data_IF_701788009232
#
_entry.id   IF_701788009232
#
_cell.length_a   1.000
_cell.length_b   1.000
_cell.length_c   1.000
_cell.angle_alpha   90.00
_cell.angle_beta   90.00
_cell.angle_gamma   90.00
#
_symmetry.space_group_name_H-M   'P 1'
#
loop_
_entity.id
_entity.type
_entity.pdbx_description
1 polymer ?
#
# COMPACT_ATOMS: atom_id res chain seq x y z
N UNK A 1 21.22 -34.72 -92.45
CA UNK A 1 20.46 -33.08 -92.73
C UNK A 1 21.10 -32.04 -91.94
N UNK A 2 22.12 -31.54 -91.75
CA UNK A 2 22.99 -31.02 -90.81
C UNK A 2 23.89 -30.48 -91.43
N UNK A 3 24.03 -29.28 -92.28
CA UNK A 3 25.23 -28.51 -93.35
C UNK A 3 24.40 -26.92 -93.10
N UNK A 4 23.98 -26.68 -92.57
CA UNK A 4 23.30 -25.35 -93.41
C UNK A 4 23.40 -24.36 -91.76
N UNK A 5 23.37 -25.04 -90.45
CA UNK A 5 23.52 -23.78 -89.19
C UNK A 5 25.27 -23.22 -88.30
N UNK A 6 25.64 -23.59 -88.98
CA UNK A 6 27.24 -22.99 -88.40
C UNK A 6 28.33 -22.15 -89.54
N UNK A 7 27.24 -20.94 -89.83
CA UNK A 7 27.92 -19.79 -90.38
C UNK A 7 27.04 -18.62 -90.48
N UNK A 8 26.27 -18.12 -89.38
CA UNK A 8 25.66 -16.85 -89.05
C UNK A 8 25.98 -16.26 -88.03
N UNK A 9 27.23 -16.19 -88.14
CA UNK A 9 28.14 -14.90 -87.17
C UNK A 9 29.05 -14.00 -87.93
N UNK A 10 28.78 -13.81 -89.09
CA UNK A 10 29.24 -12.57 -90.30
C UNK A 10 28.15 -11.93 -89.56
N UNK A 11 28.71 -10.41 -89.59
CA UNK A 11 28.50 -9.28 -88.72
C UNK A 11 26.97 -8.95 -89.41
N UNK A 12 25.71 -9.07 -88.47
CA UNK A 12 24.39 -9.06 -88.88
C UNK A 12 24.45 -8.09 -89.43
N UNK A 13 24.90 -6.80 -89.17
CA UNK A 13 24.65 -5.39 -89.71
C UNK A 13 25.07 -5.83 -91.07
N UNK A 14 26.32 -6.42 -91.52
CA UNK A 14 26.37 -6.35 -92.31
C UNK A 14 25.16 -7.40 -93.79
N UNK A 15 24.77 -8.54 -92.83
CA UNK A 15 24.20 -9.08 -93.66
C UNK A 15 22.70 -8.54 -94.28
N UNK A 16 22.57 -7.49 -93.25
CA UNK A 16 21.03 -6.66 -93.06
C UNK A 16 21.00 -5.87 -94.47
N UNK A 17 22.16 -4.87 -94.51
CA UNK A 17 22.74 -4.16 -95.56
C UNK A 17 22.70 -4.90 -96.74
N UNK A 18 23.10 -5.95 -97.16
CA UNK A 18 23.29 -6.74 -97.97
C UNK A 18 22.02 -7.56 -98.54
N UNK A 19 20.95 -7.97 -98.14
CA UNK A 19 19.53 -8.56 -97.99
C UNK A 19 19.02 -7.23 -97.62
N UNK A 20 18.66 -6.23 -97.98
CA UNK A 20 18.21 -5.30 -97.16
C UNK A 20 16.67 -5.31 -98.48
N UNK A 21 16.65 -5.84 -99.32
CA UNK A 21 15.45 -6.29 -100.16
C UNK A 21 15.17 -7.37 -100.11
N UNK A 22 15.24 -8.57 -99.58
CA UNK A 22 14.81 -9.98 -99.25
C UNK A 22 14.27 -10.01 -97.92
N UNK A 23 12.60 -10.13 -98.10
CA UNK A 23 11.98 -10.24 -97.17
C UNK A 23 12.12 -11.58 -96.15
N UNK A 24 12.99 -12.91 -96.91
CA UNK A 24 12.54 -13.89 -96.93
C UNK A 24 14.02 -13.92 -95.89
N UNK A 25 14.93 -13.42 -96.34
CA UNK A 25 16.43 -13.12 -95.89
C UNK A 25 16.56 -12.40 -93.90
N UNK A 26 15.47 -11.79 -93.92
CA UNK A 26 15.52 -10.54 -92.97
C UNK A 26 14.82 -11.21 -91.56
N UNK A 27 14.02 -11.93 -92.06
CA UNK A 27 12.97 -12.93 -91.25
C UNK A 27 13.84 -13.94 -90.95
N UNK A 28 14.28 -14.85 -91.71
CA UNK A 28 15.39 -15.61 -91.46
C UNK A 28 16.32 -15.44 -90.16
N UNK A 29 16.93 -14.11 -90.46
CA UNK A 29 17.92 -13.71 -89.38
C UNK A 29 17.16 -12.95 -88.24
N UNK A 30 16.31 -12.41 -88.35
CA UNK A 30 15.31 -12.14 -87.21
C UNK A 30 15.08 -13.47 -86.57
N UNK A 31 14.54 -14.38 -86.60
CA UNK A 31 14.28 -15.64 -85.99
C UNK A 31 15.58 -16.29 -85.52
N UNK A 32 16.68 -16.11 -85.76
CA UNK A 32 17.93 -16.57 -85.41
C UNK A 32 18.31 -16.36 -83.93
N UNK A 33 18.28 -14.55 -84.53
CA UNK A 33 18.30 -13.85 -82.97
C UNK A 33 17.82 -12.76 -83.00
N UNK A 34 16.72 -12.74 -82.68
CA UNK A 34 15.71 -11.84 -82.41
C UNK A 34 16.22 -10.36 -81.69
N UNK A 35 16.82 -10.02 -80.21
CA UNK A 35 17.56 -9.06 -79.96
C UNK A 35 18.60 -8.30 -80.43
N UNK A 36 19.52 -9.77 -81.28
CA UNK A 36 20.28 -8.83 -81.63
C UNK A 36 20.24 -8.28 -83.27
N UNK A 37 18.79 -9.02 -83.94
CA UNK A 37 18.96 -8.23 -84.92
C UNK A 37 17.97 -7.37 -85.44
N UNK A 38 17.64 -7.32 -84.04
CA UNK A 38 16.46 -5.57 -83.71
C UNK A 38 17.31 -4.92 -83.46
N UNK A 39 18.32 -5.07 -82.44
CA UNK A 39 19.55 -4.25 -81.94
C UNK A 39 20.19 -3.34 -83.24
N UNK A 40 21.15 -4.38 -84.24
CA UNK A 40 21.44 -3.85 -85.31
C UNK A 40 20.77 -3.40 -86.07
N UNK A 41 19.58 -3.70 -86.62
CA UNK A 41 18.62 -2.98 -87.59
C UNK A 41 18.28 -1.78 -87.26
N UNK A 42 17.49 -1.54 -85.89
CA UNK A 42 17.20 -0.36 -85.84
C UNK A 42 18.30 0.73 -85.90
N UNK A 43 20.04 0.21 -85.71
CA UNK A 43 20.70 1.37 -85.66
C UNK A 43 21.04 1.19 -87.81
N UNK A 44 21.18 0.85 -88.01
CA UNK A 44 21.19 0.69 -89.54
C UNK A 44 19.83 1.87 -90.04
N UNK A 45 18.59 1.51 -89.92
CA UNK A 45 17.71 2.03 -90.27
C UNK A 45 17.89 3.18 -91.09
N UNK A 46 18.25 4.29 -90.37
CA UNK A 46 18.17 5.87 -91.09
C UNK A 46 19.14 5.94 -92.64
N UNK A 47 19.96 4.45 -92.58
CA UNK A 47 20.80 4.76 -93.87
C UNK A 47 19.62 4.00 -95.21
N UNK A 48 18.46 3.00 -94.35
CA UNK A 48 17.77 2.07 -95.45
C UNK A 48 16.17 3.04 -95.73
N UNK A 49 15.82 4.42 -94.86
CA UNK A 49 14.78 4.87 -95.00
C UNK A 49 13.92 5.15 -96.22
N UNK A 50 14.46 4.61 -97.38
CA UNK A 50 13.86 5.19 -98.77
C UNK A 50 13.65 3.47 -99.16
N UNK A 51 13.54 2.51 -98.06
CA UNK A 51 12.99 1.47 -98.52
C UNK A 51 11.92 0.74 -97.65
N UNK A 52 11.02 0.75 -98.71
CA UNK A 52 9.64 0.17 -97.74
C UNK A 52 9.61 -0.87 -97.13
N UNK A 53 10.52 -1.80 -97.46
CA UNK A 53 10.24 -3.20 -96.45
C UNK A 53 10.97 -3.05 -95.53
N UNK A 54 12.07 -1.81 -95.19
CA UNK A 54 13.01 -1.27 -93.96
C UNK A 54 11.75 -0.87 -93.24
N UNK A 55 11.39 0.25 -93.79
CA UNK A 55 10.09 0.92 -93.35
C UNK A 55 9.04 -0.26 -92.50
N UNK A 56 8.48 -0.98 -93.19
CA UNK A 56 7.71 -2.52 -92.29
C UNK A 56 8.25 -3.01 -91.27
N UNK A 57 9.32 -2.93 -91.42
CA UNK A 57 10.59 -3.61 -90.22
C UNK A 57 10.81 -2.95 -89.38
N UNK A 58 10.67 -1.50 -89.58
CA UNK A 58 11.43 -0.52 -88.15
C UNK A 58 9.78 -0.74 -87.20
N UNK A 59 8.85 -0.48 -88.29
CA UNK A 59 7.34 -0.54 -87.67
C UNK A 59 6.94 -1.48 -87.02
N UNK A 60 7.64 -2.77 -86.83
CA UNK A 60 7.32 -4.23 -86.48
C UNK A 60 8.04 -4.27 -84.90
N UNK A 61 9.50 -3.41 -85.12
CA UNK A 61 10.58 -4.15 -84.21
C UNK A 61 10.69 -2.25 -83.45
N UNK A 62 9.76 -1.40 -83.56
CA UNK A 62 9.90 -0.22 -82.34
C UNK A 62 8.62 -0.42 -81.28
N UNK A 63 7.51 -1.12 -81.90
CA UNK A 63 6.26 -1.81 -80.64
C UNK A 63 7.27 -2.82 -79.96
N UNK A 64 7.76 -3.83 -80.31
CA UNK A 64 8.81 -4.93 -79.81
C UNK A 64 9.62 -4.60 -78.37
N UNK A 65 10.39 -3.20 -78.69
CA UNK A 65 10.54 -2.63 -78.25
C UNK A 65 10.63 -2.05 -76.56
N UNK A 66 9.81 -1.73 -76.55
CA UNK A 66 9.00 -1.07 -75.43
C UNK A 66 8.24 -1.97 -74.83
N UNK A 67 7.73 -3.37 -75.21
CA UNK A 67 7.08 -4.35 -74.29
C UNK A 67 8.25 -5.33 -73.63
N UNK A 68 9.32 -5.67 -74.02
CA UNK A 68 10.53 -5.80 -74.18
C UNK A 68 11.01 -5.32 -72.36
N UNK A 69 10.83 -3.87 -72.51
CA UNK A 69 11.47 -3.10 -71.60
C UNK A 69 10.08 -2.66 -70.13
N UNK A 70 9.39 -2.98 -70.50
CA UNK A 70 8.09 -2.87 -69.65
C UNK A 70 8.15 -4.10 -69.08
N UNK A 71 8.04 -5.25 -69.91
CA UNK A 71 8.20 -6.80 -68.54
C UNK A 71 9.52 -6.52 -67.93
N UNK A 72 10.38 -6.18 -68.55
CA UNK A 72 11.89 -6.33 -67.46
C UNK A 72 11.52 -5.66 -66.25
N UNK A 73 11.20 -4.23 -66.27
CA UNK A 73 10.58 -3.49 -65.27
C UNK A 73 9.49 -4.16 -64.25
N UNK A 74 8.76 -4.49 -64.87
CA UNK A 74 7.44 -5.06 -64.01
C UNK A 74 8.23 -6.51 -63.37
N UNK A 75 8.93 -7.48 -64.16
CA UNK A 75 9.75 -8.45 -63.14
C UNK A 75 11.08 -7.87 -62.14
N UNK A 76 11.15 -6.69 -62.34
CA UNK A 76 12.18 -6.07 -61.65
C UNK A 76 11.46 -5.69 -60.08
N UNK A 77 9.61 -5.19 -60.29
CA UNK A 77 9.24 -4.71 -59.32
C UNK A 77 8.34 -5.88 -58.67
N UNK A 78 8.10 -6.59 -59.03
CA UNK A 78 8.03 -8.13 -58.49
C UNK A 78 8.81 -9.03 -57.44
N UNK A 79 9.86 -8.88 -57.89
CA UNK A 79 10.80 -9.34 -57.32
C UNK A 79 11.01 -8.21 -55.81
N UNK A 80 11.00 -7.09 -56.05
CA UNK A 80 11.37 -6.09 -54.78
C UNK A 80 10.12 -6.27 -54.13
N UNK A 81 8.66 -6.54 -54.65
CA UNK A 81 7.49 -6.87 -53.80
C UNK A 81 7.83 -8.06 -52.64
N UNK A 82 8.29 -8.71 -53.48
CA UNK A 82 8.58 -10.27 -52.99
C UNK A 82 9.40 -10.02 -51.86
N UNK A 83 10.83 -9.83 -51.88
CA UNK A 83 11.01 -9.40 -50.87
C UNK A 83 11.03 -8.31 -49.34
N UNK A 84 9.83 -7.40 -50.30
CA UNK A 84 9.53 -6.64 -48.84
C UNK A 84 8.38 -7.73 -48.61
N UNK A 85 7.54 -8.29 -48.75
CA UNK A 85 6.84 -9.36 -48.49
C UNK A 85 7.20 -10.08 -47.76
N UNK A 86 8.75 -10.51 -47.74
CA UNK A 86 9.59 -11.19 -46.48
C UNK A 86 10.10 -10.99 -45.45
N UNK A 87 10.35 -9.41 -45.59
CA UNK A 87 10.35 -8.35 -44.68
C UNK A 87 9.42 -8.36 -43.93
N UNK A 88 8.03 -8.14 -44.15
CA UNK A 88 7.26 -7.89 -43.31
C UNK A 88 6.78 -9.39 -42.80
N UNK A 89 6.99 -10.37 -43.03
CA UNK A 89 6.55 -11.58 -42.45
C UNK A 89 7.57 -12.03 -41.37
N UNK A 90 8.66 -11.89 -41.52
CA UNK A 90 9.98 -11.82 -40.72
C UNK A 90 9.64 -10.40 -39.06
N UNK A 91 9.67 -9.35 -39.93
CA UNK A 91 8.84 -8.44 -38.80
C UNK A 91 7.94 -8.94 -37.74
N UNK A 92 6.98 -9.26 -38.49
CA UNK A 92 5.80 -10.21 -38.07
C UNK A 92 6.42 -11.50 -36.90
N UNK A 93 6.71 -12.05 -37.84
CA UNK A 93 7.93 -13.32 -36.50
C UNK A 93 8.60 -12.26 -35.57
N UNK A 94 9.24 -11.45 -35.76
CA UNK A 94 9.99 -10.90 -34.26
C UNK A 94 9.00 -10.51 -33.38
N UNK A 95 7.80 -9.49 -33.78
CA UNK A 95 6.82 -8.89 -32.93
C UNK A 95 6.36 -10.09 -32.04
N UNK A 96 6.00 -11.44 -32.90
CA UNK A 96 5.42 -12.13 -32.13
C UNK A 96 5.82 -12.83 -30.97
N UNK A 97 7.35 -12.67 -31.10
CA UNK A 97 8.12 -13.57 -30.13
C UNK A 97 8.48 -12.42 -29.19
N UNK A 98 8.28 -11.14 -29.67
CA UNK A 98 8.34 -10.35 -28.47
C UNK A 98 7.45 -10.39 -27.80
N UNK A 99 5.97 -10.46 -28.19
CA UNK A 99 4.61 -10.69 -27.70
C UNK A 99 4.79 -11.64 -26.87
N UNK A 100 5.33 -12.73 -27.26
CA UNK A 100 5.62 -14.25 -26.00
C UNK A 100 6.41 -13.68 -24.97
N UNK A 101 7.65 -13.00 -25.14
CA UNK A 101 8.40 -12.52 -24.08
C UNK A 101 8.09 -12.05 -23.17
N UNK A 102 7.30 -11.19 -23.87
CA UNK A 102 6.38 -10.31 -22.88
C UNK A 102 5.45 -10.93 -21.89
N UNK A 103 4.42 -11.76 -22.46
CA UNK A 103 3.73 -12.90 -21.44
C UNK A 103 4.28 -13.44 -20.72
N UNK A 104 5.55 -14.21 -21.41
CA UNK A 104 6.15 -15.02 -19.78
C UNK A 104 6.51 -13.63 -18.94
N UNK A 105 7.01 -12.87 -19.37
CA UNK A 105 7.70 -11.90 -18.32
C UNK A 105 6.42 -11.56 -17.30
N UNK A 106 5.39 -11.14 -17.92
CA UNK A 106 4.20 -10.90 -17.31
C UNK A 106 3.94 -12.68 -16.06
N UNK A 107 3.98 -13.56 -16.65
CA UNK A 107 3.92 -14.71 -15.95
C UNK A 107 5.16 -14.87 -14.92
N UNK A 108 6.10 -14.76 -15.07
CA UNK A 108 7.09 -14.97 -14.19
C UNK A 108 6.78 -13.50 -12.61
N UNK A 109 6.40 -12.46 -13.41
CA UNK A 109 5.87 -11.10 -12.31
C UNK A 109 4.79 -12.04 -11.33
N UNK A 110 3.88 -12.53 -11.70
CA UNK A 110 2.92 -12.76 -11.66
C UNK A 110 3.07 -14.11 -10.89
N UNK A 111 3.66 -15.14 -10.90
CA UNK A 111 4.15 -16.17 -9.99
C UNK A 111 4.94 -15.60 -8.63
N UNK A 112 5.99 -14.62 -8.39
CA UNK A 112 6.64 -14.40 -8.10
C UNK A 112 5.77 -13.31 -6.74
N UNK A 113 5.36 -12.71 -7.50
CA UNK A 113 3.75 -11.69 -6.55
C UNK A 113 3.25 -13.03 -5.78
N UNK A 114 2.61 -14.06 -5.92
CA UNK A 114 1.97 -15.25 -5.67
C UNK A 114 2.76 -15.67 -4.81
N UNK A 115 3.96 -15.61 -4.68
CA UNK A 115 5.24 -16.36 -3.75
C UNK A 115 5.23 -15.54 -2.68
N UNK A 116 5.78 -14.42 -2.77
CA UNK A 116 5.85 -13.12 -1.79
C UNK A 116 4.31 -12.82 -0.78
N UNK A 117 3.26 -13.34 -1.73
CA UNK A 117 1.75 -13.16 -0.90
C UNK A 117 1.50 -14.64 0.04
N UNK A 118 2.21 -15.75 -0.66
CA UNK A 118 2.16 -17.05 0.18
C UNK A 118 2.94 -17.07 1.64
N UNK A 119 4.03 -16.32 1.50
CA UNK A 119 5.18 -16.53 2.29
C UNK A 119 4.53 -15.34 3.82
N UNK A 120 4.16 -14.28 3.30
CA UNK A 120 3.80 -13.23 4.39
C UNK A 120 2.38 -13.69 4.76
N UNK A 121 1.79 -14.45 4.27
CA UNK A 121 0.94 -15.11 5.13
C UNK A 121 1.33 -16.27 5.92
N UNK A 122 2.21 -16.91 5.67
CA UNK A 122 2.47 -18.03 6.40
C UNK A 122 3.14 -17.57 7.76
N UNK A 123 3.74 -16.45 7.69
CA UNK A 123 4.17 -15.65 9.09
C UNK A 123 3.88 -15.00 9.73
N UNK A 124 1.57 -15.02 8.74
CA UNK A 124 0.91 -14.16 9.73
C UNK A 124 0.27 -15.62 10.37
N UNK A 125 0.18 -16.57 9.90
CA UNK A 125 -0.39 -17.72 10.44
C UNK A 125 0.62 -18.19 11.37
N UNK A 126 2.05 -18.62 11.23
CA UNK A 126 2.39 -18.66 12.60
C UNK A 126 2.25 -17.90 13.80
N UNK A 127 2.67 -16.76 13.49
CA UNK A 127 2.53 -14.99 14.49
C UNK A 127 0.97 -15.73 15.38
N UNK A 128 0.11 -15.97 14.59
CA UNK A 128 -1.31 -15.72 15.37
C UNK A 128 -1.47 -17.33 15.83
N UNK A 129 -0.75 -18.46 15.72
CA UNK A 129 -0.60 -19.88 16.32
C UNK A 129 0.28 -19.16 17.70
N UNK A 130 1.17 -18.54 17.37
CA UNK A 130 2.65 -18.02 18.51
C UNK A 130 1.01 -17.09 19.68
N UNK A 131 0.66 -16.22 19.62
CA UNK A 131 -0.29 -15.36 19.97
C UNK A 131 -0.98 -15.88 20.69
N UNK A 132 -1.96 -17.25 20.11
CA UNK A 132 -2.75 -18.20 20.94
C UNK A 132 -2.22 -19.20 21.62
N UNK A 133 -0.76 -19.14 21.39
CA UNK A 133 -0.59 -20.12 22.17
C UNK A 133 0.40 -19.21 23.86
N UNK A 134 0.55 -18.01 23.15
CA UNK A 134 0.92 -17.31 24.53
C UNK A 134 -0.05 -17.06 25.28
N UNK A 135 -1.51 -16.83 24.69
CA UNK A 135 -3.01 -16.70 25.54
C UNK A 135 -3.40 -17.64 26.34
N UNK A 136 -2.67 -18.88 25.66
CA UNK A 136 -2.96 -20.05 26.28
C UNK A 136 -2.49 -20.68 27.39
N UNK A 137 -1.25 -19.91 27.67
CA UNK A 137 -0.13 -20.45 28.85
C UNK A 137 -0.81 -20.81 30.17
N UNK A 138 -1.47 -19.43 30.68
CA UNK A 138 -2.36 -19.94 31.94
C UNK A 138 -3.11 -21.38 31.94
N UNK A 139 -3.52 -21.53 31.09
CA UNK A 139 -4.44 -22.76 31.33
C UNK A 139 -3.65 -23.90 30.77
N UNK A 140 -2.03 -23.98 30.16
CA UNK A 140 -1.24 -25.13 29.50
C UNK A 140 -1.07 -25.40 31.06
N UNK A 141 -0.02 -24.47 31.74
CA UNK A 141 0.69 -24.43 32.67
C UNK A 141 0.04 -23.94 34.18
N UNK A 142 -1.43 -24.33 34.85
CA UNK A 142 -1.94 -24.03 35.48
C UNK A 142 -1.74 -22.63 36.26
N UNK A 143 -1.70 -21.71 35.82
CA UNK A 143 -1.65 -20.21 36.14
C UNK A 143 -3.22 -19.55 37.15
N UNK A 144 -3.34 -18.82 37.52
CA UNK A 144 -4.38 -17.96 38.01
C UNK A 144 -4.64 -17.19 36.60
N UNK A 145 -5.71 -17.87 35.77
CA UNK A 145 -5.80 -16.88 34.87
C UNK A 145 -6.23 -15.16 34.82
N UNK A 146 -6.91 -14.88 35.86
CA UNK A 146 -7.05 -13.57 36.24
C UNK A 146 -5.97 -12.47 36.77
N UNK A 147 -4.66 -13.26 37.32
CA UNK A 147 -4.00 -13.13 38.07
C UNK A 147 -2.62 -12.79 36.74
N UNK A 148 -3.23 -13.85 35.02
CA UNK A 148 -2.06 -13.91 34.54
C UNK A 148 -2.20 -12.73 33.56
N UNK A 149 -3.64 -12.71 33.30
CA UNK A 149 -4.16 -11.58 32.14
C UNK A 149 -3.71 -10.41 32.60
N UNK A 150 -4.27 -10.02 33.66
CA UNK A 150 -4.42 -8.67 33.92
C UNK A 150 -2.53 -8.05 34.10
N UNK A 151 -1.86 -8.73 34.17
CA UNK A 151 -0.21 -8.70 33.79
C UNK A 151 0.23 -8.41 32.83
N UNK A 152 -0.64 -9.36 32.48
CA UNK A 152 0.36 -10.09 30.79
C UNK A 152 -0.56 -10.30 29.73
N UNK A 153 -1.75 -9.32 29.37
CA UNK A 153 -2.63 -9.15 28.25
C UNK A 153 -1.47 -8.97 27.14
N UNK A 154 -0.86 -7.62 27.33
CA UNK A 154 0.07 -6.80 25.98
C UNK A 154 0.87 -7.74 26.13
N UNK A 155 1.46 -8.71 26.50
CA UNK A 155 2.60 -10.02 25.82
C UNK A 155 2.07 -10.68 25.06
N UNK A 156 0.53 -10.98 25.00
CA UNK A 156 -0.11 -11.64 24.08
C UNK A 156 0.44 -11.68 22.89
N UNK A 157 0.36 -10.15 22.26
CA UNK A 157 0.06 -9.66 20.99
C UNK A 157 1.27 -8.59 20.82
N UNK A 158 1.86 -7.92 21.47
CA UNK A 158 2.88 -6.81 21.46
C UNK A 158 4.10 -7.49 21.00
N UNK A 159 5.02 -8.87 21.59
CA UNK A 159 6.05 -9.30 21.16
C UNK A 159 6.09 -10.08 19.97
N UNK A 160 5.15 -10.64 19.58
CA UNK A 160 4.22 -10.89 18.40
C UNK A 160 4.23 -10.21 17.17
N UNK A 161 3.29 -9.01 16.95
CA UNK A 161 3.90 -8.09 16.15
C UNK A 161 5.01 -7.42 16.32
N UNK A 162 5.79 -7.27 17.50
CA UNK A 162 7.00 -6.91 16.86
C UNK A 162 8.26 -7.64 16.41
N UNK A 163 8.03 -9.02 16.37
CA UNK A 163 8.91 -9.69 15.79
C UNK A 163 8.38 -9.86 14.70
N UNK A 164 7.20 -9.75 13.85
CA UNK A 164 6.48 -9.34 12.49
C UNK A 164 6.87 -8.43 11.94
N UNK A 165 7.08 -6.70 12.37
CA UNK A 165 7.62 -5.91 12.27
C UNK A 165 9.16 -5.84 12.31
N UNK A 166 9.71 -6.60 12.91
CA UNK A 166 11.18 -6.48 13.20
C UNK A 166 11.69 -7.30 11.92
N UNK A 167 10.94 -8.61 11.64
CA UNK A 167 11.75 -9.13 10.30
C UNK A 167 11.15 -8.52 8.99
N UNK A 168 9.99 -7.70 8.92
CA UNK A 168 9.26 -6.82 7.61
C UNK A 168 10.40 -5.68 7.12
N UNK A 169 10.81 -4.80 8.37
CA UNK A 169 11.55 -4.01 8.49
C UNK A 169 13.09 -3.96 8.50
N UNK A 170 13.65 -5.26 8.78
CA UNK A 170 14.67 -5.86 8.17
C UNK A 170 15.72 -4.75 9.26
N UNK A 171 15.11 -4.94 10.37
CA UNK A 171 15.61 -4.10 11.96
C UNK A 171 16.50 -5.18 11.97
N UNK A 172 17.73 -4.24 12.57
CA UNK A 172 19.43 -5.21 12.62
C UNK A 172 19.27 -5.80 14.01
N UNK A 173 20.06 -6.78 13.90
CA UNK A 173 19.98 -8.02 15.04
C UNK A 173 20.63 -7.04 16.54
N UNK A 174 21.11 -6.35 16.38
CA UNK A 174 21.41 -5.14 17.97
C UNK A 174 20.32 -4.94 18.45
N UNK A 175 19.14 -3.96 17.46
CA UNK A 175 17.65 -3.70 17.76
C UNK A 175 17.08 -4.56 18.06
N UNK A 176 16.45 -5.97 17.22
CA UNK A 176 16.31 -7.10 17.58
C UNK A 176 16.45 -7.39 19.59
N UNK A 177 18.07 -7.70 19.07
CA UNK A 177 17.85 -7.99 20.94
C UNK A 177 17.68 -7.24 22.09
N UNK A 178 17.81 -5.93 21.57
CA UNK A 178 17.20 -4.82 22.35
C UNK A 178 15.95 -4.62 23.14
N UNK A 179 14.87 -5.09 21.72
CA UNK A 179 13.26 -4.70 21.75
C UNK A 179 13.37 -6.27 23.09
N UNK A 180 13.63 -7.44 22.58
CA UNK A 180 13.47 -8.62 23.21
C UNK A 180 13.92 -8.39 24.69
N UNK A 181 14.87 -7.75 24.96
CA UNK A 181 15.50 -7.61 26.35
C UNK A 181 14.24 -6.81 27.43
N UNK A 182 14.09 -5.76 26.78
CA UNK A 182 13.00 -5.05 27.34
C UNK A 182 11.91 -5.55 27.06
N UNK A 183 11.08 -6.62 26.85
CA UNK A 183 10.01 -6.76 26.66
C UNK A 183 10.46 -8.02 28.19
N UNK A 184 11.37 -8.58 27.91
CA UNK A 184 11.76 -9.74 29.15
C UNK A 184 11.72 -8.67 30.32
N UNK A 185 12.17 -7.69 30.51
CA UNK A 185 12.92 -7.35 31.82
C UNK A 185 11.29 -6.50 32.10
N UNK A 186 10.13 -6.29 31.01
CA UNK A 186 9.10 -5.52 31.75
C UNK A 186 8.30 -7.02 32.26
N UNK A 187 8.17 -7.95 31.52
CA UNK A 187 7.48 -9.19 31.73
C UNK A 187 7.90 -9.76 33.31
N UNK A 188 9.32 -9.96 33.69
CA UNK A 188 9.81 -10.32 35.02
C UNK A 188 9.69 -9.16 35.82
N UNK A 189 9.75 -7.80 35.73
CA UNK A 189 9.19 -6.97 36.17
C UNK A 189 7.47 -6.69 36.91
N UNK A 190 6.90 -6.82 35.77
CA UNK A 190 5.52 -6.73 36.08
C UNK A 190 4.79 -8.25 37.06
N UNK A 191 5.55 -9.16 37.45
CA UNK A 191 5.31 -10.36 37.54
C UNK A 191 6.08 -10.77 38.89
N UNK A 192 7.16 -9.96 38.91
CA UNK A 192 7.19 -9.87 40.31
C UNK A 192 6.70 -8.81 41.67
N UNK A 193 5.78 -7.84 40.82
CA UNK A 193 5.00 -7.54 41.97
C UNK A 193 4.15 -7.77 42.61
N UNK A 194 3.71 -7.51 44.21
CA UNK A 194 3.13 -8.66 45.44
C UNK A 194 1.84 -9.12 44.95
N UNK A 195 0.97 -7.49 45.06
CA UNK A 195 -0.47 -7.82 45.34
C UNK A 195 -0.80 -7.06 43.30
N UNK A 196 -1.88 -8.08 42.97
CA UNK A 196 -2.83 -7.30 41.93
C UNK A 196 -4.58 -7.00 41.77
N UNK A 197 -4.27 -7.18 43.49
CA UNK A 197 -5.21 -6.01 43.61
C UNK A 197 -5.17 -4.45 43.70
N UNK A 198 -3.36 -4.23 44.66
CA UNK A 198 -3.05 -2.89 44.39
C UNK A 198 -3.46 -2.21 43.41
N UNK A 199 -3.82 -1.20 44.00
CA UNK A 199 -3.86 0.51 43.35
C UNK A 199 -3.07 0.52 42.15
N UNK A 200 -1.45 0.61 42.52
CA UNK A 200 -0.19 0.70 42.61
C UNK A 200 0.12 -0.26 41.05
N UNK A 201 0.10 -1.68 40.95
CA UNK A 201 0.14 -3.04 40.52
C UNK A 201 -0.90 -2.65 39.33
N UNK A 202 -2.41 -2.51 39.30
CA UNK A 202 -3.44 -2.31 38.33
C UNK A 202 -3.03 -0.99 37.55
N UNK A 203 -2.08 -0.02 38.09
CA UNK A 203 -1.61 1.42 37.10
C UNK A 203 -0.28 0.86 36.48
N UNK A 204 0.31 0.18 37.20
CA UNK A 204 2.15 -0.66 36.29
C UNK A 204 1.47 -1.49 35.50
N UNK A 205 0.43 -2.17 35.34
CA UNK A 205 0.01 -3.18 34.19
C UNK A 205 -0.81 -2.23 33.36
N UNK A 206 -1.96 -1.14 33.23
CA UNK A 206 -2.40 -0.20 32.10
C UNK A 206 -1.36 0.55 31.76
N UNK A 207 -0.34 1.10 31.97
CA UNK A 207 0.66 2.06 31.62
C UNK A 207 1.83 1.21 30.86
N UNK A 208 2.08 -0.06 31.37
CA UNK A 208 2.92 -1.25 30.98
C UNK A 208 1.98 -1.15 29.32
N UNK A 209 0.83 -1.53 29.19
CA UNK A 209 0.59 -1.32 27.59
C UNK A 209 0.83 -0.30 27.05
N UNK A 210 0.95 0.81 27.25
CA UNK A 210 1.18 2.11 26.49
C UNK A 210 2.93 2.03 26.17
N UNK A 211 3.50 0.59 27.25
CA UNK A 211 5.14 1.08 26.74
C UNK A 211 5.18 -0.06 26.41
N UNK A 212 4.62 -1.27 25.84
CA UNK A 212 4.31 -2.06 24.80
C UNK A 212 4.17 -1.54 23.57
N UNK A 213 3.37 -1.37 23.58
CA UNK A 213 2.84 -0.84 22.32
C UNK A 213 3.84 1.07 21.67
N UNK A 214 4.82 1.26 22.55
CA UNK A 214 5.69 1.93 22.30
C UNK A 214 6.89 1.18 21.75
N UNK A 215 7.36 -0.22 22.39
CA UNK A 215 8.38 -0.76 21.76
C UNK A 215 8.10 -1.50 20.29
N UNK A 216 6.34 -1.84 20.29
CA UNK A 216 5.84 -2.12 18.71
C UNK A 216 6.52 -1.21 18.01
N UNK A 217 6.47 0.46 18.19
CA UNK A 217 6.30 0.90 17.42
C UNK A 217 8.23 1.32 17.14
N UNK A 218 8.84 0.69 17.57
CA UNK A 218 10.52 1.01 17.76
C UNK A 218 10.80 -0.19 16.57
N UNK A 219 10.27 -1.40 16.47
CA UNK A 219 10.01 -2.61 15.31
C UNK A 219 9.56 -1.68 14.19
N UNK A 220 8.53 -1.10 14.68
CA UNK A 220 7.82 -0.52 12.61
C UNK A 220 8.88 0.36 12.44
N UNK A 221 8.94 1.69 13.28
CA UNK A 221 9.92 2.67 12.61
C UNK A 221 11.31 1.92 11.47
N UNK A 222 11.89 1.36 12.29
CA UNK A 222 12.76 0.62 11.93
C UNK A 222 14.33 1.07 11.96
N UNK A 223 14.19 2.82 11.58
CA UNK A 223 15.60 3.31 11.21
C UNK A 223 15.06 4.64 11.46
N UNK A 224 16.13 5.65 12.43
CA UNK A 224 15.95 7.00 12.49
C UNK A 224 16.19 8.13 11.24
N UNK A 225 16.45 7.74 10.22
CA UNK A 225 16.51 8.64 9.00
C UNK A 225 15.12 9.21 8.59
N UNK A 226 14.42 8.50 8.98
CA UNK A 226 12.75 9.14 8.81
C UNK A 226 11.97 9.68 10.06
N UNK A 227 12.44 9.82 11.12
CA UNK A 227 11.77 9.14 12.40
C UNK A 227 10.30 10.06 13.05
N UNK A 228 10.06 11.43 12.06
CA UNK A 228 8.97 12.05 12.02
C UNK A 228 7.99 11.05 11.22
N UNK A 229 8.34 11.37 10.12
CA UNK A 229 7.50 10.38 9.06
C UNK A 229 6.48 8.89 9.54
N UNK A 230 8.02 8.67 9.97
CA UNK A 230 7.29 6.80 10.31
C UNK A 230 6.69 7.07 11.51
N UNK A 231 6.95 7.99 12.72
CA UNK A 231 5.99 8.09 13.80
C UNK A 231 4.67 8.23 13.39
N UNK A 232 4.36 9.42 12.81
CA UNK A 232 3.05 9.46 12.23
C UNK A 232 2.13 8.25 10.97
N UNK A 233 2.89 7.69 10.55
CA UNK A 233 2.61 6.22 9.69
C UNK A 233 2.12 5.12 10.53
N UNK A 234 2.85 5.19 12.04
CA UNK A 234 3.14 4.46 13.06
C UNK A 234 1.31 4.70 13.53
N UNK A 235 1.41 5.82 14.47
CA UNK A 235 0.27 6.24 15.05
C UNK A 235 -1.56 6.02 14.01
N UNK A 236 -1.18 6.25 12.47
CA UNK A 236 -2.00 6.00 11.41
C UNK A 236 -2.25 4.87 11.35
N UNK A 237 -1.09 3.73 11.49
CA UNK A 237 -1.32 2.36 11.60
C UNK A 237 -2.14 1.75 12.49
N UNK A 238 -2.00 2.57 13.83
CA UNK A 238 -2.80 2.10 15.03
C UNK A 238 -4.15 2.53 14.64
N UNK A 239 -4.36 3.62 14.53
CA UNK A 239 -5.83 3.83 13.77
C UNK A 239 -6.65 2.65 13.02
N UNK A 240 -6.02 2.67 12.22
CA UNK A 240 -6.20 1.51 11.48
C UNK A 240 -6.65 -0.30 11.72
N UNK A 241 -5.37 -0.11 12.98
CA UNK A 241 -5.20 -1.21 13.47
C UNK A 241 -6.31 -1.75 13.91
N UNK A 242 -6.98 -0.53 15.07
CA UNK A 242 -8.11 -0.89 15.82
C UNK A 242 -9.86 -0.82 15.26
N UNK A 243 -9.82 0.05 14.10
CA UNK A 243 -10.62 -0.66 13.43
C UNK A 243 -11.15 -1.76 12.72
N UNK A 244 -9.93 -2.15 12.12
CA UNK A 244 -10.01 -3.63 11.18
C UNK A 244 -9.96 -4.97 12.82
N UNK A 245 -9.55 -4.38 13.66
CA UNK A 245 -9.47 -5.15 14.69
C UNK A 245 -10.63 -5.46 15.46
N UNK A 246 -11.75 -3.95 15.74
CA UNK A 246 -12.92 -3.86 15.47
C UNK A 246 -13.86 -5.07 14.56
N UNK A 247 -13.71 -4.25 13.55
CA UNK A 247 -14.74 -5.11 12.44
C UNK A 247 -14.42 -6.62 12.41
N UNK A 248 -13.28 -6.90 12.96
CA UNK A 248 -12.97 -8.32 12.84
C UNK A 248 -13.93 -9.13 13.91
N UNK A 249 -13.83 -8.46 15.16
CA UNK A 249 -14.00 -8.78 16.60
C UNK A 249 -16.17 -8.47 16.33
N UNK A 250 -16.45 -8.11 15.48
CA UNK A 250 -17.85 -7.90 15.14
C UNK A 250 -18.42 -8.68 14.77
N UNK A 251 -17.43 -9.27 13.54
CA UNK A 251 -18.04 -10.31 12.77
C UNK A 251 -17.97 -11.89 13.22
N UNK A 252 -16.69 -12.02 14.03
CA UNK A 252 -16.40 -13.10 14.74
C UNK A 252 -17.35 -13.14 15.77
N UNK A 253 -18.21 -11.98 16.87
CA UNK A 253 -18.56 -12.47 17.72
C UNK A 253 -20.03 -12.51 17.12
N UNK A 254 -20.23 -11.54 16.21
CA UNK A 254 -22.07 -12.34 15.47
C UNK A 254 -21.93 -13.84 15.20
N UNK A 255 -20.92 -14.32 14.51
CA UNK A 255 -20.35 -15.48 14.21
C UNK A 255 -20.58 -16.63 15.24
N UNK A 256 -20.19 -16.04 15.75
CA UNK A 256 -20.01 -16.54 17.83
C UNK A 256 -21.17 -16.93 18.12
N UNK A 257 -21.80 -15.98 18.64
CA UNK A 257 -22.96 -15.95 19.09
C UNK A 257 -24.00 -16.60 18.02
N UNK A 258 -24.10 -16.73 16.78
CA UNK A 258 -24.74 -17.81 15.86
C UNK A 258 -24.86 -19.00 15.82
N UNK A 259 -23.37 -19.15 15.92
CA UNK A 259 -23.32 -20.76 16.59
C UNK A 259 -23.15 -21.07 17.96
N UNK A 260 -23.06 -20.29 18.87
CA UNK A 260 -23.42 -20.77 20.28
C UNK A 260 -25.21 -21.14 20.29
N UNK A 261 -25.88 -20.35 19.79
CA UNK A 261 -27.15 -20.20 19.77
C UNK A 261 -27.55 -21.64 18.84
N UNK A 262 -27.07 -21.75 17.71
CA UNK A 262 -27.62 -22.92 16.96
C UNK A 262 -27.74 -24.28 17.44
N UNK A 263 -26.22 -24.30 18.37
CA UNK A 263 -26.01 -25.62 19.18
C UNK A 263 -26.91 -25.85 20.22
N UNK A 264 -27.46 -24.44 20.88
CA UNK A 264 -28.28 -24.75 22.12
C UNK A 264 -29.76 -25.13 21.74
N UNK A 265 -29.91 -24.44 20.66
CA UNK A 265 -31.56 -24.94 19.84
C UNK A 265 -31.33 -26.70 19.61
N UNK A 266 -30.39 -27.29 19.27
CA UNK A 266 -30.04 -28.57 19.50
C UNK A 266 -30.14 -29.36 20.66
N UNK A 267 -30.30 -28.42 21.81
CA UNK A 267 -29.74 -28.72 23.28
C UNK A 267 -28.38 -28.80 23.70
N UNK A 268 -27.40 -28.25 22.89
CA UNK A 268 -25.91 -28.71 23.38
C UNK A 268 -25.37 -27.13 23.78
N UNK A 269 -25.11 -27.17 24.92
CA UNK A 269 -24.27 -25.97 25.78
C UNK A 269 -23.11 -26.14 25.77
N UNK A 270 -22.13 -25.42 24.36
CA UNK A 270 -21.26 -25.38 23.67
C UNK A 270 -20.33 -23.99 24.58
N UNK A 271 -21.22 -22.96 24.57
CA UNK A 271 -20.54 -21.84 25.00
C UNK A 271 -19.16 -21.75 25.86
N UNK A 272 -18.90 -22.73 27.00
CA UNK A 272 -18.11 -22.85 28.07
C UNK A 272 -16.73 -23.40 26.96
N UNK A 273 -17.22 -24.67 26.07
CA UNK A 273 -16.08 -24.89 25.47
C UNK A 273 -15.36 -24.06 24.30
N UNK A 274 -16.57 -23.03 23.79
CA UNK A 274 -16.71 -22.32 22.38
C UNK A 274 -15.57 -21.24 23.19
N UNK A 275 -15.87 -20.74 23.98
CA UNK A 275 -15.22 -19.47 24.76
C UNK A 275 -13.85 -19.97 25.30
N UNK A 276 -13.35 -20.68 25.98
CA UNK A 276 -12.20 -21.32 25.93
C UNK A 276 -11.39 -22.04 25.09
N UNK A 277 -11.75 -22.82 24.49
CA UNK A 277 -10.89 -22.73 22.98
C UNK A 277 -11.03 -22.12 21.50
N UNK A 278 -11.56 -21.44 21.75
CA UNK A 278 -12.00 -21.00 20.04
C UNK A 278 -11.98 -19.26 20.49
N UNK A 279 -12.84 -19.28 21.41
CA UNK A 279 -12.95 -17.18 21.63
C UNK A 279 -11.29 -16.90 22.21
N UNK A 280 -10.59 -17.59 23.13
CA UNK A 280 -9.14 -17.14 23.53
C UNK A 280 -8.31 -16.94 21.97
N UNK A 281 -8.32 -18.17 21.94
CA UNK A 281 -7.43 -18.37 20.43
C UNK A 281 -7.96 -17.14 19.13
N UNK A 282 -8.98 -17.15 18.59
CA UNK A 282 -9.37 -16.19 18.03
C UNK A 282 -9.15 -14.80 18.18
N UNK A 283 -9.39 -14.37 19.66
CA UNK A 283 -9.62 -12.96 19.82
C UNK A 283 -8.02 -12.33 20.06
N UNK A 284 -6.86 -13.65 19.93
CA UNK A 284 -5.37 -13.65 20.47
C UNK A 284 -5.26 -12.96 18.85
N UNK A 285 -5.50 -13.87 17.91
CA UNK A 285 -5.22 -13.65 16.65
C UNK A 285 -5.29 -12.97 15.65
N UNK A 286 -6.42 -11.60 16.21
CA UNK A 286 -7.41 -10.87 15.42
C UNK A 286 -6.39 -9.51 15.20
N UNK A 287 -5.46 -9.39 16.28
CA UNK A 287 -4.71 -8.16 15.67
C UNK A 287 -3.19 -8.48 14.72
N UNK A 288 -3.10 -9.72 14.46
CA UNK A 288 -2.14 -10.37 14.01
C UNK A 288 -2.90 -10.55 12.09
N UNK A 289 -3.87 -11.18 12.13
CA UNK A 289 -4.81 -10.94 10.91
C UNK A 289 -4.96 -9.50 10.58
N UNK A 290 -5.64 -8.49 11.49
CA UNK A 290 -6.17 -7.04 11.02
C UNK A 290 -4.29 -5.94 10.38
N UNK A 291 -3.55 -6.89 10.80
CA UNK A 291 -2.21 -5.94 10.75
C UNK A 291 -2.11 -6.32 9.20
N UNK A 292 -2.19 -8.14 9.10
CA UNK A 292 -1.86 -8.51 7.41
C UNK A 292 -2.94 -7.87 6.35
N UNK A 293 -4.43 -7.31 7.15
CA UNK A 293 -5.19 -7.10 6.29
C UNK A 293 -5.15 -5.97 5.67
N UNK A 294 -4.66 -4.92 6.71
CA UNK A 294 -4.32 -3.48 6.23
C UNK A 294 -3.09 -3.30 5.41
N UNK A 295 -2.09 -4.37 5.67
CA UNK A 295 -1.53 -4.38 4.86
C UNK A 295 -1.11 -4.54 3.65
N UNK A 296 -2.13 -5.30 3.48
CA UNK A 296 -2.66 -5.90 1.77
C UNK A 296 -3.33 -5.09 1.01
N UNK A 297 -4.49 -4.25 2.01
CA UNK A 297 -5.29 -3.41 1.57
C UNK A 297 -5.56 -2.06 1.74
N UNK A 298 -4.18 -1.46 1.70
CA UNK A 298 -4.10 0.32 2.17
C UNK A 298 -4.78 1.12 2.02
N UNK A 299 -5.10 0.66 0.46
CA UNK A 299 -6.61 1.84 0.31
C UNK A 299 -7.63 1.85 0.81
N UNK A 300 -8.02 0.25 1.32
CA UNK A 300 -9.56 0.49 1.55
C UNK A 300 -9.68 1.10 2.95
N UNK A 301 -8.29 0.22 3.89
CA UNK A 301 -8.59 0.74 5.27
C UNK A 301 -7.90 2.57 5.45
N UNK A 302 -6.84 2.35 5.13
CA UNK A 302 -6.30 3.72 5.25
C UNK A 302 -7.53 5.32 4.95
N UNK A 303 -8.40 4.79 4.40
CA UNK A 303 -9.48 5.91 4.02
C UNK A 303 -10.45 5.61 5.32
N UNK A 304 -10.64 4.80 5.42
CA UNK A 304 -12.09 4.50 6.80
C UNK A 304 -11.70 5.95 8.02
N UNK A 305 -10.37 5.43 8.84
CA UNK A 305 -9.83 5.87 9.67
C UNK A 305 -10.13 7.93 9.72
N UNK A 306 -9.47 8.26 8.58
CA UNK A 306 -9.60 10.02 8.65
C UNK A 306 -11.39 10.49 8.18
N UNK A 307 -11.87 9.67 7.23
CA UNK A 307 -13.17 9.54 7.24
C UNK A 307 -14.31 9.64 8.57
N UNK A 308 -14.15 8.45 9.42
CA UNK A 308 -14.79 8.17 10.75
C UNK A 308 -14.32 9.68 11.78
N UNK A 309 -13.20 9.84 11.81
CA UNK A 309 -13.05 10.93 12.29
C UNK A 309 -13.45 12.32 12.21
N UNK A 310 -13.75 12.57 10.99
CA UNK A 310 -14.40 13.89 10.69
C UNK A 310 -15.76 13.80 10.90
N UNK A 311 -16.56 12.58 11.18
CA UNK A 311 -17.85 12.49 11.44
C UNK A 311 -17.78 13.23 12.87
N UNK A 312 -16.74 12.30 13.71
CA UNK A 312 -17.37 12.50 14.97
C UNK A 312 -16.80 13.82 15.38
N UNK A 313 -15.77 14.31 14.25
CA UNK A 313 -15.07 15.61 14.85
C UNK A 313 -16.50 17.17 15.45
N UNK A 314 -17.36 16.97 14.61
CA UNK A 314 -18.82 18.13 14.57
C UNK A 314 -19.14 17.71 15.80
N UNK A 315 -19.63 16.19 15.74
CA UNK A 315 -20.41 15.71 16.67
C UNK A 315 -20.12 15.51 18.56
N UNK A 316 -18.55 15.45 18.20
CA UNK A 316 -17.77 15.48 19.74
C UNK A 316 -17.71 16.77 20.29
N UNK A 317 -17.69 18.00 19.22
CA UNK A 317 -17.66 19.53 19.54
C UNK A 317 -18.78 19.82 20.33
N UNK A 318 -20.37 18.93 19.47
CA UNK A 318 -21.20 19.69 19.80
C UNK A 318 -21.79 18.88 21.57
N UNK A 319 -21.85 17.86 21.49
CA UNK A 319 -21.50 16.98 22.69
C UNK A 319 -20.70 17.61 24.07
N UNK A 320 -19.09 18.18 23.94
CA UNK A 320 -18.86 19.04 24.66
C UNK A 320 -19.36 20.33 25.14
N UNK A 321 -19.68 21.33 24.08
CA UNK A 321 -20.22 22.45 24.27
C UNK A 321 -21.99 22.32 25.12
N UNK A 322 -22.86 21.27 24.79
CA UNK A 322 -23.84 20.98 25.43
C UNK A 322 -23.48 20.21 26.91
N UNK A 323 -22.46 19.42 27.27
CA UNK A 323 -21.86 18.99 28.58
C UNK A 323 -21.53 20.10 29.55
N UNK A 324 -20.75 21.34 28.74
CA UNK A 324 -20.50 22.67 29.60
C UNK A 324 -21.57 23.27 29.89
N UNK A 325 -22.65 23.16 29.11
CA UNK A 325 -23.84 23.93 29.70
C UNK A 325 -24.20 23.13 30.80
N UNK A 326 -24.68 21.94 30.78
CA UNK A 326 -25.32 21.05 31.55
C UNK A 326 -24.51 21.18 32.81
N UNK A 327 -23.08 21.18 32.74
CA UNK A 327 -22.28 21.08 34.27
C UNK A 327 -22.87 22.41 34.88
N UNK A 328 -23.18 23.55 34.25
CA UNK A 328 -23.10 24.68 34.81
C UNK A 328 -24.83 25.04 35.44
N UNK A 329 -25.52 24.02 34.78
CA UNK A 329 -26.76 23.77 35.24
C UNK A 329 -26.97 22.78 36.24
N UNK A 330 -26.09 21.76 36.60
CA UNK A 330 -26.56 20.48 37.12
C UNK A 330 -25.82 21.04 38.66
N UNK A 331 -26.47 20.75 39.67
CA UNK A 331 -26.40 20.89 41.15
C UNK A 331 -25.17 19.96 41.47
N UNK A 332 -24.61 19.07 40.77
CA UNK A 332 -23.57 18.24 41.17
C UNK A 332 -22.33 18.85 41.03
N UNK A 333 -21.70 18.39 41.76
CA UNK A 333 -20.23 18.86 41.26
C UNK A 333 -19.19 17.84 41.03
N UNK A 334 -18.57 18.48 39.85
CA UNK A 334 -17.28 17.53 39.05
C UNK A 334 -16.22 17.13 39.90
N UNK A 335 -16.07 17.78 40.77
CA UNK A 335 -14.80 17.81 42.07
C UNK A 335 -14.97 17.01 42.80
N UNK A 336 -15.87 16.07 42.89
CA UNK A 336 -15.76 14.73 44.59
C UNK A 336 -16.47 13.31 43.29
N UNK A 337 -16.52 13.63 42.07
CA UNK A 337 -16.74 12.14 41.59
C UNK A 337 -15.65 11.75 40.86
N UNK A 338 -15.45 10.35 41.16
CA UNK A 338 -13.70 9.67 40.59
C UNK A 338 -14.53 9.20 39.38
N UNK A 339 -15.47 8.67 38.97
CA UNK A 339 -16.06 8.09 38.22
C UNK A 339 -16.22 9.06 36.75
N UNK A 340 -16.57 10.55 37.39
CA UNK A 340 -16.33 11.83 36.31
C UNK A 340 -14.76 11.88 35.72
N UNK A 341 -13.87 11.65 36.35
CA UNK A 341 -12.19 11.90 36.00
C UNK A 341 -12.21 11.03 35.35
N UNK A 342 -12.59 9.74 35.44
CA UNK A 342 -11.95 8.33 34.57
C UNK A 342 -12.56 8.68 33.19
N UNK A 343 -14.10 8.97 32.96
CA UNK A 343 -14.58 9.26 31.81
C UNK A 343 -13.71 10.60 31.04
N UNK A 344 -13.49 11.60 32.11
CA UNK A 344 -12.99 12.81 30.71
C UNK A 344 -11.37 12.40 30.47
N UNK A 345 -10.73 11.57 31.35
CA UNK A 345 -9.48 11.20 30.94
C UNK A 345 -9.27 10.17 29.47
N UNK A 346 -10.30 9.39 29.57
CA UNK A 346 -10.66 8.30 28.27
C UNK A 346 -11.12 9.40 27.35
N UNK A 347 -11.95 10.74 27.41
CA UNK A 347 -12.57 11.18 26.82
C UNK A 347 -11.85 12.52 25.48
N UNK A 348 -10.40 13.04 26.87
CA UNK A 348 -9.23 13.50 26.27
C UNK A 348 -8.51 12.52 25.30
N UNK A 349 -8.46 11.67 25.93
CA UNK A 349 -7.77 10.35 24.99
C UNK A 349 -8.04 10.33 23.37
N UNK A 350 -9.65 10.30 23.68
CA UNK A 350 -10.31 9.91 22.75
C UNK A 350 -10.58 11.18 21.25
N UNK A 351 -10.23 12.53 21.73
CA UNK A 351 -10.63 13.84 21.13
C UNK A 351 -9.29 13.59 20.71
N UNK A 352 -7.79 13.99 20.88
CA UNK A 352 -6.52 13.89 20.49
C UNK A 352 -6.50 12.44 19.29
N UNK A 353 -7.14 11.17 19.86
CA UNK A 353 -6.98 10.54 18.78
C UNK A 353 -7.96 11.00 17.45
N UNK A 354 -9.16 11.24 17.11
CA UNK A 354 -9.86 12.00 16.49
C UNK A 354 -9.66 13.62 15.59
N UNK A 355 -9.28 14.01 16.47
CA UNK A 355 -8.14 15.73 15.79
C UNK A 355 -7.31 14.71 14.90
N UNK A 356 -6.71 14.21 15.56
CA UNK A 356 -4.69 13.08 14.82
C UNK A 356 -5.74 12.85 13.19
N UNK A 357 -6.33 11.73 13.54
CA UNK A 357 -6.96 10.76 11.82
C UNK A 357 -7.46 11.88 11.44
N UNK A 358 -7.98 13.20 12.14
CA UNK A 358 -8.98 13.74 11.00
C UNK A 358 -7.86 14.75 10.00
N UNK A 359 -7.19 14.96 10.55
CA UNK A 359 -5.12 15.99 9.57
C UNK A 359 -5.18 14.87 8.93
N UNK A 360 -4.80 13.51 9.41
CA UNK A 360 -4.06 12.73 8.77
C UNK A 360 -4.55 12.18 7.28
N UNK A 361 -5.70 12.51 6.75
CA UNK A 361 -6.11 11.98 6.02
C UNK A 361 -5.95 13.29 4.73
N UNK A 362 -5.57 12.55 3.25
CA UNK A 362 -5.73 13.32 2.20
C UNK A 362 -7.25 14.01 2.09
N UNK A 363 -6.87 15.50 1.77
CA UNK A 363 -7.97 16.00 1.87
C UNK A 363 -8.29 16.87 -0.04
N UNK A 364 -8.86 16.70 -0.67
CA UNK A 364 -9.16 17.96 -1.63
C UNK A 364 -9.48 19.17 -1.35
N UNK A 365 -9.02 20.53 -2.03
CA UNK A 365 -8.83 21.46 -2.02
C UNK A 365 -9.97 22.23 -1.38
N UNK A 366 -11.60 22.00 -1.73
CA UNK A 366 -12.22 23.31 -1.23
C UNK A 366 -13.09 22.60 -0.66
N UNK A 367 -13.07 21.64 0.68
CA UNK A 367 -13.49 21.18 1.97
C UNK A 367 -12.81 21.56 3.26
N UNK A 368 -11.32 22.09 3.38
CA UNK A 368 -10.30 22.05 4.07
C UNK A 368 -11.13 23.40 5.22
N UNK A 369 -11.21 24.42 4.97
CA UNK A 369 -11.42 25.22 5.58
C UNK A 369 -12.34 24.99 6.78
N UNK A 370 -13.53 24.77 6.71
CA UNK A 370 -14.57 24.44 7.73
C UNK A 370 -14.46 23.10 8.91
N UNK A 371 -13.77 22.41 8.23
CA UNK A 371 -13.49 21.16 9.05
C UNK A 371 -11.96 21.48 9.85
N UNK A 372 -11.04 22.42 9.29
CA UNK A 372 -10.19 22.81 10.49
C UNK A 372 -10.67 24.09 11.32
N UNK A 373 -11.64 24.73 11.10
CA UNK A 373 -12.27 25.49 12.49
C UNK A 373 -12.93 24.56 12.80
N UNK A 374 -13.36 23.48 12.38
CA UNK A 374 -14.63 22.42 13.66
C UNK A 374 -13.00 21.86 14.70
N UNK A 375 -12.37 21.53 13.65
CA UNK A 375 -11.24 21.13 14.79
C UNK A 375 -10.34 22.02 15.79
N UNK A 376 -10.54 22.81 15.47
CA UNK A 376 -9.63 24.23 16.00
C UNK A 376 -10.74 24.74 17.57
N UNK A 377 -12.43 24.58 17.04
CA UNK A 377 -13.37 24.65 18.00
C UNK A 377 -13.08 23.77 18.94
N UNK A 378 -13.22 22.07 18.84
CA UNK A 378 -12.66 20.98 19.42
C UNK A 378 -11.95 21.09 20.16
N UNK A 379 -10.61 21.12 20.03
CA UNK A 379 -9.22 21.57 20.57
C UNK A 379 -9.59 22.80 21.85
N UNK A 380 -9.93 23.55 21.55
CA UNK A 380 -10.15 24.94 22.61
C UNK A 380 -11.08 24.22 23.56
N UNK A 381 -12.29 23.99 23.11
CA UNK A 381 -13.40 23.32 24.23
C UNK A 381 -12.77 22.23 24.49
N UNK A 382 -11.93 21.59 24.05
CA UNK A 382 -11.28 20.71 25.21
C UNK A 382 -9.85 21.26 26.25
N UNK A 383 -9.55 22.14 25.84
CA UNK A 383 -8.47 22.66 26.46
C UNK A 383 -8.96 23.10 27.63
N UNK A 384 -10.42 24.26 27.53
CA UNK A 384 -11.22 23.72 28.61
C UNK A 384 -11.74 22.76 29.92
N UNK A 385 -12.09 22.10 29.05
CA UNK A 385 -12.68 21.09 29.45
C UNK A 385 -11.48 20.29 30.60
N UNK A 386 -10.26 20.47 29.94
CA UNK A 386 -8.78 19.58 30.68
C UNK A 386 -8.45 20.68 31.95
N UNK A 387 -8.51 21.83 31.34
CA UNK A 387 -8.50 22.61 32.84
C UNK A 387 -9.55 22.30 33.85
N UNK A 388 -10.62 22.50 33.47
CA UNK A 388 -11.86 21.78 34.60
C UNK A 388 -10.82 20.07 35.11
N UNK A 389 -11.12 19.41 34.72
CA UNK A 389 -10.18 18.23 34.93
C UNK A 389 -8.83 18.82 36.05
N UNK A 390 -8.62 19.13 35.41
CA UNK A 390 -6.52 19.39 35.82
C UNK A 390 -7.18 20.34 37.47
N UNK A 391 -8.10 21.13 37.48
CA UNK A 391 -8.59 21.99 38.62
C UNK A 391 -9.45 21.32 40.01
N UNK A 392 -10.11 19.81 39.46
CA UNK A 392 -10.31 19.33 40.07
C UNK A 392 -9.66 18.20 40.60
N UNK A 393 -8.73 17.62 39.93
CA UNK A 393 -7.28 16.80 40.78
C UNK A 393 -6.63 17.24 41.57
N UNK A 394 -6.53 18.71 41.56
CA UNK A 394 -6.01 19.20 42.07
C UNK A 394 -6.24 20.06 43.94
N UNK A 395 -8.09 19.91 43.75
CA UNK A 395 -8.42 20.04 44.49
C UNK A 395 -8.00 18.78 45.87
N UNK A 396 -8.59 17.65 45.09
CA UNK A 396 -8.36 16.45 45.35
C UNK A 396 -7.08 15.98 46.24
N UNK A 397 -6.09 16.20 45.39
CA UNK A 397 -5.06 16.41 46.34
C UNK A 397 -4.93 16.98 47.42
N UNK A 398 -4.85 18.61 47.42
CA UNK A 398 -5.15 19.16 48.09
C UNK A 398 -6.36 19.34 49.83
N UNK A 399 -6.88 18.52 49.20
CA UNK A 399 -7.82 17.69 50.51
C UNK A 399 -7.74 16.71 51.29
N UNK A 400 -7.10 15.56 50.38
CA UNK A 400 -6.98 14.38 50.31
C UNK A 400 -5.75 14.01 50.70
N UNK A 401 -4.47 14.47 49.74
CA UNK A 401 -3.08 14.02 49.59
C UNK A 401 -2.72 13.86 48.62
N UNK A 402 -1.87 13.08 48.45
CA UNK A 402 -1.25 12.85 46.89
C UNK A 402 -1.64 10.80 47.11
N UNK A 403 -2.01 10.54 45.94
CA UNK A 403 -2.00 9.19 45.80
C UNK A 403 -1.72 8.52 44.18
N UNK A 404 -1.37 7.43 44.34
CA UNK A 404 -0.81 7.23 43.36
C UNK A 404 -1.75 7.50 42.05
N UNK A 405 -3.00 6.74 42.17
CA UNK A 405 -3.69 7.39 40.84
C UNK A 405 -4.37 8.50 41.05
N UNK A 406 -3.84 9.93 42.02
CA UNK A 406 -4.12 11.24 41.83
C UNK A 406 -3.07 11.63 41.07
N UNK A 407 -1.75 11.35 41.09
CA UNK A 407 -0.34 11.73 40.57
C UNK A 407 -0.92 10.64 39.10
N UNK A 408 -0.96 9.96 38.72
CA UNK A 408 -0.79 9.00 37.32
C UNK A 408 -1.97 10.74 36.71
N UNK A 409 -3.36 10.57 37.19
CA UNK A 409 -3.85 11.80 36.85
C UNK A 409 -3.72 13.01 36.45
N UNK A 410 -2.75 13.65 36.90
CA UNK A 410 -2.44 14.91 37.34
C UNK A 410 -1.80 15.14 36.21
N UNK A 411 -0.35 13.89 35.86
CA UNK A 411 1.06 14.08 34.95
C UNK A 411 -0.01 14.30 33.81
N UNK A 412 -0.88 12.86 33.62
CA UNK A 412 -1.45 12.43 32.47
C UNK A 412 -2.24 14.03 31.41
N UNK A 413 -2.84 14.42 32.47
CA UNK A 413 -3.41 15.96 32.29
C UNK A 413 -3.00 17.40 31.95
N UNK A 414 -1.64 17.27 32.62
CA UNK A 414 -0.50 18.09 32.14
C UNK A 414 -0.34 17.66 31.01
N UNK A 415 0.26 16.83 30.65
CA UNK A 415 0.77 16.52 29.42
C UNK A 415 -0.07 16.39 28.02
N UNK A 416 -1.58 16.01 28.08
CA UNK A 416 -2.27 16.40 27.38
C UNK A 416 -2.82 17.58 27.54
N UNK A 417 -2.66 18.57 28.18
CA UNK A 417 -2.79 19.61 28.00
C UNK A 417 -1.78 20.09 27.52
N UNK A 418 -0.50 20.48 27.57
CA UNK A 418 0.39 21.07 27.08
C UNK A 418 0.12 20.65 25.34
N UNK A 419 0.59 19.17 25.13
CA UNK A 419 0.61 18.89 23.82
C UNK A 419 -1.09 19.73 22.96
N UNK A 420 -2.05 19.53 23.36
CA UNK A 420 -3.72 20.08 23.19
C UNK A 420 -3.37 21.32 22.91
N UNK A 421 -2.59 22.48 23.82
CA UNK A 421 -2.35 24.05 23.29
C UNK A 421 -1.46 24.22 22.17
N UNK A 422 -0.35 23.47 22.01
CA UNK A 422 0.45 22.89 20.86
C UNK A 422 -0.51 22.81 19.60
N UNK A 423 -1.13 21.91 19.89
CA UNK A 423 -2.08 21.34 18.47
C UNK A 423 -2.90 22.64 18.32
N UNK A 424 -3.73 23.48 19.24
CA UNK A 424 -4.56 24.20 19.24
C UNK A 424 -3.96 25.40 18.67
N UNK A 425 -2.59 25.63 18.67
CA UNK A 425 -2.25 26.96 18.08
C UNK A 425 -1.65 26.52 16.32
N UNK A 426 -1.41 25.41 16.48
CA UNK A 426 -1.02 24.96 15.03
C UNK A 426 -2.59 24.73 14.22
N UNK A 427 -3.46 24.60 14.89
CA UNK A 427 -4.95 24.66 14.41
C UNK A 427 -5.37 26.03 13.85
N UNK A 428 -5.32 27.11 15.05
CA UNK A 428 -5.69 28.04 14.54
C UNK A 428 -4.50 28.72 13.31
N UNK A 429 -3.22 28.53 13.36
CA UNK A 429 -2.40 29.10 12.18
C UNK A 429 -3.10 28.95 11.06
N UNK A 430 -3.19 27.13 10.88
CA UNK A 430 -4.26 26.62 10.00
C UNK A 430 -4.94 27.06 9.47
N UNK A 431 -6.21 27.30 10.10
CA UNK A 431 -7.59 28.00 10.26
C UNK A 431 -7.67 29.37 9.92
N UNK A 432 -6.66 29.88 10.10
CA UNK A 432 -6.26 31.57 9.93
C UNK A 432 -5.93 31.57 7.89
N UNK A 433 -5.47 30.19 7.43
CA UNK A 433 -4.69 30.31 6.16
C UNK A 433 -3.19 30.72 6.59
N UNK A 434 -2.74 30.88 7.80
CA UNK A 434 -0.89 30.67 8.28
C UNK A 434 -0.39 29.82 8.23
N UNK A 435 -0.44 28.34 8.04
CA UNK A 435 0.48 27.46 8.18
C UNK A 435 -0.35 26.19 7.53
N UNK A 436 0.29 24.68 7.34
CA UNK A 436 -0.30 23.67 6.49
C UNK A 436 -0.87 22.78 7.90
N UNK A 437 -1.84 22.05 7.74
CA UNK A 437 -2.54 21.11 8.53
C UNK A 437 -1.67 19.94 8.72
N UNK A 438 -0.55 19.52 8.26
CA UNK A 438 1.03 18.53 8.49
C UNK A 438 1.34 18.99 9.72
N UNK A 439 1.56 20.21 10.10
CA UNK A 439 1.69 20.88 11.38
C UNK A 439 1.35 20.46 12.35
N UNK A 440 0.36 20.26 12.27
CA UNK A 440 -0.94 19.53 13.30
C UNK A 440 -0.38 18.37 13.76
N UNK A 441 -0.54 17.01 13.05
CA UNK A 441 0.14 15.93 13.11
C UNK A 441 1.11 15.59 13.45
N UNK A 442 2.29 16.67 13.02
CA UNK A 442 3.76 16.80 13.39
C UNK A 442 4.02 17.16 15.15
N UNK A 443 3.03 18.12 15.65
CA UNK A 443 2.72 18.42 16.94
C UNK A 443 2.52 17.26 17.98
N UNK A 444 1.41 16.19 17.72
CA UNK A 444 0.93 15.16 18.03
C UNK A 444 2.18 13.99 18.09
N UNK A 445 2.09 13.88 16.99
CA UNK A 445 3.28 12.53 17.17
C UNK A 445 4.86 12.94 17.88
N UNK A 446 5.03 14.09 17.47
CA UNK A 446 6.43 14.82 18.73
C UNK A 446 6.09 14.82 20.16
N UNK A 447 4.75 15.10 20.52
CA UNK A 447 4.96 14.51 21.76
C UNK A 447 4.84 13.03 22.30
N UNK A 448 4.79 12.03 21.27
CA UNK A 448 4.80 10.67 21.68
C UNK A 448 6.41 10.25 22.57
N UNK A 449 7.01 10.80 22.52
CA UNK A 449 8.22 9.96 23.42
C UNK A 449 7.88 10.78 24.78
N UNK A 450 7.07 11.78 24.80
CA UNK A 450 6.79 12.69 26.57
C UNK A 450 5.84 11.23 26.94
N UNK A 451 4.95 11.09 26.36
CA UNK A 451 4.21 10.01 27.23
C UNK A 451 4.81 8.88 27.22
N UNK A 452 5.74 8.44 26.76
CA UNK A 452 6.10 7.17 26.67
C UNK A 452 6.87 7.23 27.74
N UNK A 453 7.66 8.53 28.29
CA UNK A 453 8.42 8.86 29.89
C UNK A 453 7.63 8.34 30.73
N UNK A 454 6.69 9.39 30.68
CA UNK A 454 5.55 9.44 32.10
C UNK A 454 5.17 8.04 32.42
N UNK A 455 4.91 7.26 30.85
CA UNK A 455 3.92 5.98 30.85
C UNK A 455 5.28 5.27 31.42
N UNK A 456 6.66 4.95 31.35
CA UNK A 456 7.62 4.37 32.04
C UNK A 456 7.83 5.14 33.38
N UNK A 457 7.60 6.16 33.69
CA UNK A 457 7.56 6.97 35.45
C UNK A 457 6.55 5.68 36.06
N UNK A 458 5.22 6.24 35.45
CA UNK A 458 4.09 5.14 36.47
C UNK A 458 4.92 3.75 36.19
N UNK A 459 4.86 3.66 35.37
CA UNK A 459 4.94 1.43 35.27
C UNK A 459 6.30 1.46 36.55
N UNK A 460 7.73 2.03 36.14
CA UNK A 460 8.60 1.49 36.91
C UNK A 460 8.79 2.18 38.41
N UNK A 461 8.42 3.85 38.43
CA UNK A 461 8.63 4.14 39.59
C UNK A 461 7.82 4.12 40.08
N UNK A 462 6.45 4.33 40.35
CA UNK A 462 5.22 4.14 41.28
C UNK A 462 5.15 3.18 42.25
N UNK A 463 5.58 1.68 41.81
CA UNK A 463 6.17 0.65 42.57
C UNK A 463 7.14 0.98 44.16
N UNK A 464 7.79 1.95 43.71
CA UNK A 464 9.11 2.41 44.45
C UNK A 464 8.75 3.36 45.23
N UNK A 465 7.96 4.58 44.54
CA UNK A 465 7.25 5.68 45.35
C UNK A 465 5.89 5.55 46.52
N UNK A 466 5.25 4.72 46.07
CA UNK A 466 4.13 4.57 46.85
C UNK A 466 3.86 3.43 47.14
#
# INVERSE_FOLDING_TARGET
MERADIQLNANIRKEILEHQNDAGYLEMLYRGNRVQFKKEFLQVYPDLSNNPLAEFWYERLSDEGIVISDKSKVKSEEGIVKSDERIVKSEEGIVKSEEGIVKSDEGIVKSEERIVKSEGLLVVVVASIVAAIIAKLPAILGLAEEAFYVRNVGFIVFPVLAGYFAWKNKVSRLNISIIGLVFLLCAIFINLLPDVESDVTTLSCIHLLLLLWAVLGFAFVGSIKSLHEKRLAYLKFNGDLGIMSGLLLIAGGVLSGVTIGLFELLGLKIENFYMSYIGIVALSAIPVIATYLIEKNPHLVGRITPVIARIFSPLVLIMLLVYLVAIIYSEKNPYNDRDFLMIFNALLVGVMAVIFFSVAGDTSVTKKSLQIWILFLLSAVTVIVNGIALSAILFRISEWGISPNRAAVLGANLLILANLLIVSVQLFKAAAGKGEPETVGRAISGFLPVYIIWATIVTFGFPILF
#
